data_IF_571433318898
#
_entry.id   IF_571433318898
#
_cell.length_a   1.000
_cell.length_b   1.000
_cell.length_c   1.000
_cell.angle_alpha   90.00
_cell.angle_beta   90.00
_cell.angle_gamma   90.00
#
_symmetry.space_group_name_H-M   'P 1'
#
loop_
_entity.id
_entity.type
_entity.pdbx_description
1 polymer ?
#
# COMPACT_ATOMS: atom_id res chain seq x y z
N UNK A 1 13.19 -3.19 2.68
CA UNK A 1 13.02 -3.63 1.24
C UNK A 1 11.88 -3.35 0.45
N UNK A 2 11.35 -2.60 -0.19
CA UNK A 2 10.21 -2.64 -1.57
C UNK A 2 10.09 -3.40 -2.44
N UNK A 3 8.86 -4.31 -2.64
CA UNK A 3 8.77 -5.10 -3.92
C UNK A 3 7.79 -4.20 -4.53
N UNK A 4 7.88 -4.63 -6.12
CA UNK A 4 6.23 -4.71 -7.05
C UNK A 4 6.26 -5.84 -7.41
N UNK A 5 4.94 -6.30 -6.92
CA UNK A 5 4.19 -7.66 -7.26
C UNK A 5 3.94 -7.63 -8.42
N UNK A 6 3.84 -8.67 -9.10
CA UNK A 6 3.92 -8.85 -10.52
C UNK A 6 2.58 -9.57 -10.67
N UNK A 7 2.12 -10.64 -10.31
CA UNK A 7 1.32 -11.65 -10.05
C UNK A 7 -0.15 -10.71 -9.36
N UNK A 8 -0.54 -10.00 -10.03
CA UNK A 8 -1.61 -9.40 -9.87
C UNK A 8 -2.95 -9.06 -10.71
N UNK A 9 -4.42 -8.89 -10.53
CA UNK A 9 -5.13 -8.60 -11.27
C UNK A 9 -4.59 -7.69 -12.03
N UNK A 10 -5.03 -7.53 -13.35
CA UNK A 10 -4.61 -6.05 -14.18
C UNK A 10 -4.94 -5.01 -13.80
N UNK A 11 -6.43 -4.48 -13.18
CA UNK A 11 -6.70 -3.33 -12.46
C UNK A 11 -6.01 -3.00 -11.16
N UNK A 12 -5.19 -4.37 -10.63
CA UNK A 12 -4.91 -3.95 -9.30
C UNK A 12 -3.25 -3.72 -9.07
N UNK A 13 -2.31 -3.07 -8.53
CA UNK A 13 -1.00 -2.55 -8.38
C UNK A 13 -0.95 -3.51 -7.15
N UNK A 14 0.28 -4.33 -6.72
CA UNK A 14 0.94 -4.87 -5.60
C UNK A 14 1.84 -4.68 -5.32
N UNK A 15 2.30 -4.30 -4.01
CA UNK A 15 3.45 -3.82 -3.14
C UNK A 15 3.60 -4.65 -1.98
N UNK A 16 4.89 -5.10 -1.83
CA UNK A 16 5.42 -5.89 -1.20
C UNK A 16 6.41 -5.35 0.23
N UNK A 17 6.35 -5.17 1.20
CA UNK A 17 6.95 -4.08 2.31
C UNK A 17 7.62 -5.59 3.02
N UNK A 18 8.85 -5.16 3.81
CA UNK A 18 9.89 -6.38 4.00
C UNK A 18 11.08 -5.85 5.13
N UNK A 19 11.29 -6.18 5.76
CA UNK A 19 12.72 -6.11 6.97
C UNK A 19 12.32 -4.51 7.38
N UNK A 20 12.98 -3.32 6.88
CA UNK A 20 13.13 -2.07 7.49
C UNK A 20 13.22 -1.42 6.01
N UNK A 21 12.60 -0.25 6.07
CA UNK A 21 12.07 0.58 4.89
C UNK A 21 13.18 2.17 5.40
N UNK A 22 13.93 2.12 4.50
CA UNK A 22 14.24 3.35 4.46
C UNK A 22 14.07 4.87 3.47
N UNK A 23 14.67 5.57 3.51
CA UNK A 23 14.51 7.10 2.71
C UNK A 23 14.51 6.49 1.21
N UNK A 24 15.62 5.90 0.84
CA UNK A 24 16.24 5.53 -0.21
C UNK A 24 15.32 4.30 -1.19
N UNK A 25 15.08 3.79 -0.14
CA UNK A 25 13.78 2.54 -0.69
C UNK A 25 12.96 3.38 -0.83
N UNK A 26 12.31 4.13 -0.37
CA UNK A 26 11.64 5.00 -1.02
C UNK A 26 11.81 6.13 -2.44
N UNK A 27 12.36 6.46 -2.18
CA UNK A 27 12.79 7.25 -3.46
C UNK A 27 12.87 6.81 -4.48
N UNK A 28 13.54 5.03 -4.54
CA UNK A 28 13.74 4.23 -5.99
C UNK A 28 12.08 4.05 -6.15
N UNK A 29 11.53 3.39 -5.02
CA UNK A 29 10.31 2.93 -5.76
C UNK A 29 9.36 3.97 -5.89
N UNK A 30 9.62 5.76 -6.03
CA UNK A 30 8.89 6.57 -6.52
C UNK A 30 8.28 6.50 -8.16
N UNK A 31 9.29 6.29 -8.76
CA UNK A 31 8.84 6.15 -10.09
C UNK A 31 7.95 5.12 -10.12
N UNK A 32 7.61 4.21 -9.92
CA UNK A 32 6.63 2.43 -10.01
C UNK A 32 5.45 3.18 -9.21
N UNK A 33 5.69 4.10 -8.63
CA UNK A 33 4.26 4.70 -7.93
C UNK A 33 3.75 5.94 -8.54
N UNK A 34 4.66 6.46 -9.20
CA UNK A 34 3.87 7.73 -9.92
C UNK A 34 3.46 7.12 -11.50
N UNK A 35 3.67 6.12 -11.81
CA UNK A 35 3.12 5.34 -12.97
C UNK A 35 2.24 4.89 -12.51
N UNK A 36 1.83 4.09 -11.08
CA UNK A 36 0.31 3.75 -10.69
C UNK A 36 -0.61 4.81 -10.64
N UNK A 37 -0.39 6.03 -10.15
CA UNK A 37 -1.30 7.09 -9.97
C UNK A 37 -1.92 7.89 -11.41
N UNK A 38 -1.33 7.59 -12.33
CA UNK A 38 -1.32 7.73 -13.79
C UNK A 38 -3.10 6.82 -14.27
N UNK A 39 -2.94 5.38 -13.66
CA UNK A 39 -4.31 4.83 -14.54
C UNK A 39 -5.49 5.37 -14.12
N UNK A 40 -5.76 6.45 -13.80
CA UNK A 40 -7.00 6.87 -13.10
C UNK A 40 -7.88 6.57 -12.26
N UNK A 41 -7.74 5.30 -12.04
CA UNK A 41 -8.05 4.39 -10.78
C UNK A 41 -6.97 3.79 -9.77
N UNK A 42 -7.09 3.93 -8.77
CA UNK A 42 -6.41 3.58 -8.41
C UNK A 42 -6.71 2.25 -6.73
N UNK A 43 -6.17 1.14 -7.36
CA UNK A 43 -6.46 -0.44 -6.42
C UNK A 43 -5.34 -0.90 -6.25
N UNK A 44 -5.10 -1.47 -4.81
CA UNK A 44 -3.72 -1.32 -4.29
C UNK A 44 -3.64 -2.70 -3.20
N UNK A 45 -3.29 -3.86 -3.74
CA UNK A 45 -3.05 -4.79 -2.45
C UNK A 45 -1.51 -4.65 -1.81
N UNK A 46 -1.56 -4.09 -0.40
CA UNK A 46 -0.37 -3.97 0.04
C UNK A 46 0.44 -5.41 1.14
N UNK A 47 1.17 -5.61 0.98
CA UNK A 47 1.77 -7.11 1.57
C UNK A 47 2.46 -6.34 2.86
N UNK A 48 2.54 -6.91 3.92
CA UNK A 48 3.32 -6.55 5.12
C UNK A 48 3.59 -7.84 5.69
N UNK A 49 5.18 -7.97 5.07
CA UNK A 49 5.94 -9.39 5.32
C UNK A 49 5.74 -9.87 7.17
N UNK A 50 5.61 -10.50 7.09
CA UNK A 50 6.31 -10.59 8.68
C UNK A 50 7.24 -10.34 9.45
N UNK A 51 8.19 -10.14 8.98
CA UNK A 51 9.99 -9.91 8.97
C UNK A 51 9.86 -8.18 8.82
N UNK A 52 8.59 -7.42 8.53
CA UNK A 52 8.81 -6.05 8.22
C UNK A 52 8.90 -5.52 10.07
N UNK A 53 10.14 -4.45 10.13
CA UNK A 53 10.25 -4.01 11.18
C UNK A 53 10.42 -2.57 11.50
N UNK A 54 9.36 -1.94 10.21
CA UNK A 54 8.98 -0.69 10.27
C UNK A 54 10.53 0.01 9.52
N UNK A 55 10.18 1.73 10.16
CA UNK A 55 11.08 2.67 8.67
C UNK A 55 12.30 2.43 9.67
N UNK A 56 13.60 2.15 8.37
CA UNK A 56 14.55 3.01 8.61
C UNK A 56 15.46 4.06 8.70
N UNK A 57 16.19 4.39 8.12
CA UNK A 57 16.85 6.37 8.32
C UNK A 57 16.08 6.86 7.09
N UNK A 58 15.32 7.83 7.49
CA UNK A 58 14.47 8.74 6.54
C UNK A 58 13.36 8.62 5.81
N UNK A 59 12.86 6.62 6.41
CA UNK A 59 12.04 5.87 5.85
C UNK A 59 10.50 7.08 6.22
N UNK A 60 10.27 6.89 7.28
CA UNK A 60 9.06 7.79 8.01
C UNK A 60 8.87 9.44 6.97
N UNK A 61 9.69 9.78 7.16
CA UNK A 61 9.33 11.05 6.15
C UNK A 61 9.14 11.11 5.04
N UNK A 62 10.25 10.24 4.18
CA UNK A 62 9.68 9.82 2.63
C UNK A 62 7.96 9.45 2.35
N UNK A 63 8.07 8.53 3.36
CA UNK A 63 6.58 7.59 3.22
C UNK A 63 5.58 8.66 3.37
N UNK A 64 5.75 9.75 4.51
CA UNK A 64 4.60 10.88 4.84
C UNK A 64 4.50 11.93 2.85
N UNK A 65 5.60 11.64 2.53
CA UNK A 65 5.83 12.49 1.70
C UNK A 65 4.96 12.34 0.30
N UNK A 66 5.25 10.99 0.44
CA UNK A 66 4.75 10.21 -0.78
C UNK A 66 2.92 10.27 -0.86
N UNK A 67 2.76 9.31 0.23
CA UNK A 67 1.36 9.58 0.67
C UNK A 67 0.45 10.71 0.77
N UNK A 68 0.99 11.58 1.25
CA UNK A 68 -0.11 13.21 1.62
C UNK A 68 0.26 13.55 0.13
N UNK A 69 1.27 13.53 -0.99
CA UNK A 69 1.48 13.99 -2.30
C UNK A 69 0.49 13.19 -3.36
N UNK A 70 0.11 11.86 -2.45
CA UNK A 70 -0.57 10.71 -3.53
C UNK A 70 -2.31 11.31 -3.22
N UNK A 71 -2.63 11.86 -2.02
CA UNK A 71 -3.80 11.61 -1.16
C UNK A 71 -4.00 13.29 -2.05
N UNK A 72 -3.47 14.31 -1.72
CA UNK A 72 -3.70 15.42 -2.33
C UNK A 72 -4.17 15.79 -3.85
N UNK A 73 -3.23 14.79 -4.64
CA UNK A 73 -3.34 15.13 -5.88
C UNK A 73 -4.04 13.78 -6.78
N UNK A 74 -4.34 12.92 -5.77
CA UNK A 74 -5.49 11.95 -6.77
C UNK A 74 -6.42 11.00 -5.55
N UNK A 75 -7.02 12.33 -4.77
CA UNK A 75 -8.26 11.84 -3.76
C UNK A 75 -9.02 11.08 -4.66
N UNK A 76 -9.61 11.56 -5.52
CA UNK A 76 -10.65 11.11 -6.17
C UNK A 76 -10.67 9.84 -6.78
N UNK A 77 -9.28 9.45 -7.20
CA UNK A 77 -8.50 8.29 -7.98
C UNK A 77 -8.71 6.73 -6.63
N UNK A 78 -8.65 7.21 -5.89
CA UNK A 78 -8.66 5.77 -5.04
C UNK A 78 -10.25 4.89 -4.78
N UNK A 79 -9.88 4.11 -5.04
CA UNK A 79 -11.45 3.05 -5.34
C UNK A 79 -11.21 2.43 -4.14
N UNK A 80 -10.16 1.15 -4.34
CA UNK A 80 -9.74 0.09 -2.68
C UNK A 80 -8.59 -0.12 -2.30
N UNK A 81 -7.92 -0.24 -1.17
CA UNK A 81 -6.94 -0.49 -0.47
C UNK A 81 -7.06 -1.67 0.13
N UNK A 82 -6.66 -2.83 -0.23
CA UNK A 82 -6.07 -4.10 0.52
C UNK A 82 -5.12 -4.32 1.19
N UNK A 83 -4.92 -4.04 2.48
CA UNK A 83 -3.59 -4.82 3.66
C UNK A 83 -3.65 -5.77 4.10
N UNK A 84 -3.05 -6.69 3.47
CA UNK A 84 -2.35 -8.18 4.14
C UNK A 84 -1.28 -7.83 5.29
N UNK A 85 -1.32 -8.64 6.05
CA UNK A 85 -0.54 -8.71 7.58
C UNK A 85 -1.13 -9.54 8.12
N UNK A 86 -0.11 -9.97 9.05
CA UNK A 86 -0.41 -10.51 10.71
C UNK A 86 0.07 -10.01 11.50
N UNK A 87 0.24 -8.72 12.11
CA UNK A 87 0.70 -7.97 12.78
C UNK A 87 -0.81 -7.18 13.06
N UNK A 88 -0.64 -6.92 14.88
CA UNK A 88 -1.78 -6.48 15.40
C UNK A 88 -2.15 -4.92 15.22
N UNK A 89 -1.02 -4.37 15.36
CA UNK A 89 -0.30 -2.77 15.36
C UNK A 89 -1.01 -2.35 13.88
N UNK A 90 -1.22 -3.02 12.87
CA UNK A 90 -1.56 -2.89 11.90
C UNK A 90 -3.08 -2.47 11.92
N UNK A 91 -3.77 -3.42 12.25
CA UNK A 91 -4.90 -3.39 12.64
C UNK A 91 -5.40 -1.70 13.01
N UNK A 92 -4.77 -1.65 14.04
CA UNK A 92 -5.02 -0.18 15.04
C UNK A 92 -4.74 0.76 13.97
N UNK A 93 -3.43 0.83 14.01
CA UNK A 93 -3.19 2.17 12.84
C UNK A 93 -4.34 2.00 11.70
N UNK A 94 -4.87 1.06 11.06
CA UNK A 94 -5.61 1.40 9.74
C UNK A 94 -6.64 1.98 10.32
N UNK A 95 -7.58 1.21 11.78
CA UNK A 95 -8.65 1.80 12.11
C UNK A 95 -8.51 3.80 12.28
N UNK A 96 -7.28 3.75 12.47
CA UNK A 96 -7.47 5.33 12.71
C UNK A 96 -7.47 6.06 11.76
N UNK A 97 -6.74 5.50 10.37
CA UNK A 97 -6.42 6.09 9.67
C UNK A 97 -7.27 5.85 8.34
N UNK A 98 -8.61 5.15 8.45
CA UNK A 98 -9.55 5.00 7.86
C UNK A 98 -10.19 5.82 6.83
N UNK A 99 -10.52 7.09 7.78
CA UNK A 99 -11.70 8.11 7.74
C UNK A 99 -10.62 9.52 6.77
N UNK A 100 -9.65 8.87 6.81
CA UNK A 100 -8.50 9.88 5.74
C UNK A 100 -8.55 9.00 4.55
N UNK A 101 -8.56 7.96 4.37
CA UNK A 101 -8.25 7.37 3.07
C UNK A 101 -9.98 7.78 2.26
N UNK A 102 -9.56 8.36 1.46
CA UNK A 102 -10.63 7.91 0.04
C UNK A 102 -10.73 6.30 -0.76
N UNK A 103 -12.23 6.09 -0.88
CA UNK A 103 -12.45 5.04 -0.99
C UNK A 103 -12.43 3.96 0.08
N UNK A 104 -12.37 2.68 -0.19
CA UNK A 104 -12.63 1.78 0.79
C UNK A 104 -11.28 0.74 1.24
N UNK A 105 -11.00 0.64 2.45
CA UNK A 105 -10.07 -0.05 2.71
C UNK A 105 -10.18 -1.56 3.98
N UNK A 106 -9.52 -2.14 3.17
CA UNK A 106 -9.72 -3.61 4.03
C UNK A 106 -8.78 -4.36 4.50
N UNK A 107 -8.89 -5.35 5.40
CA UNK A 107 -7.68 -5.68 6.12
C UNK A 107 -7.86 -7.34 5.62
N UNK A 108 -6.76 -7.99 5.34
CA UNK A 108 -6.48 -9.48 4.79
C UNK A 108 -5.39 -9.76 5.77
N UNK A 109 -5.43 -11.42 6.83
CA UNK A 109 -4.60 -12.24 6.85
C UNK A 109 -3.64 -12.48 5.97
N UNK A 110 -2.28 -12.78 6.17
CA UNK A 110 -1.16 -13.65 5.04
C UNK A 110 -1.67 -14.61 4.21
N UNK A 111 -2.17 -15.65 5.09
CA UNK A 111 -3.16 -16.31 4.33
C UNK A 111 -3.82 -16.00 3.50
N UNK A 112 -4.54 -14.93 3.52
CA UNK A 112 -5.47 -14.42 2.59
C UNK A 112 -5.60 -13.75 1.33
N UNK A 113 -4.15 -13.71 0.49
CA UNK A 113 -3.89 -12.68 -0.24
C UNK A 113 -4.64 -13.15 -1.40
N UNK A 114 -4.97 -14.40 -1.80
CA UNK A 114 -6.01 -14.88 -2.91
C UNK A 114 -7.33 -13.89 -2.85
N UNK A 115 -7.70 -13.99 -1.67
CA UNK A 115 -8.70 -13.16 -1.57
C UNK A 115 -9.42 -11.61 -1.65
N UNK A 116 -7.72 -10.90 -1.04
CA UNK A 116 -7.35 -9.93 -1.07
C UNK A 116 -7.27 -8.98 -2.66
N UNK A 117 -6.35 -10.01 -3.48
CA UNK A 117 -6.47 -9.69 -5.13
C UNK A 117 -7.92 -9.34 -4.96
N UNK A 118 -8.69 -10.68 -5.22
CA UNK A 118 -10.10 -10.76 -5.56
C UNK A 118 -10.66 -9.48 -5.27
N UNK A 119 -10.40 -9.40 -3.82
CA UNK A 119 -11.70 -7.95 -3.90
C UNK A 119 -10.79 -6.58 -3.91
N UNK A 120 -9.76 -5.97 -4.02
CA UNK A 120 -8.99 -5.31 -4.61
C UNK A 120 -9.71 -4.85 -5.95
N UNK A 121 -9.81 -5.90 -7.13
CA UNK A 121 -10.38 -5.92 -8.07
C UNK A 121 -11.55 -5.82 -8.39
N UNK A 122 -12.41 -6.04 -7.03
CA UNK A 122 -14.01 -5.89 -7.30
C UNK A 122 -14.55 -5.02 -7.39
N UNK A 123 -15.61 -4.85 -7.59
CA UNK A 123 -16.75 -3.16 -7.28
C UNK A 123 -17.36 -3.23 -6.27
#
# INVERSE_FOLDING_TARGET
>A
MIEVLMDMPESVAGIRVSGQISGDDLRQFKPAMDGLLKTGEIRIVEVIASDYEGFGPGGLVEDLKLGLGALFQHHSAFKRIAVVSDKEWVVHVLHALAWMVPGELALFGLDELGRAKEWAAGE
#
